data_IF_783510191855
#
_entry.id   IF_783510191855
#
_cell.length_a   1.000
_cell.length_b   1.000
_cell.length_c   1.000
_cell.angle_alpha   90.00
_cell.angle_beta   90.00
_cell.angle_gamma   90.00
#
_symmetry.space_group_name_H-M   'P 1'
#
loop_
_entity.id
_entity.type
_entity.pdbx_description
1 polymer ?
#
# COMPACT_ATOMS: atom_id res chain seq x y z
N UNK A 1 0.24 3.14 -21.68
CA UNK A 1 0.65 1.79 -21.59
C UNK A 1 1.13 1.75 -20.04
N UNK A 2 0.95 0.51 -19.34
CA UNK A 2 1.33 0.29 -18.22
C UNK A 2 2.11 -0.76 -18.19
N UNK A 3 3.52 -0.59 -17.32
CA UNK A 3 3.83 -1.45 -17.27
C UNK A 3 4.82 -1.85 -15.82
N UNK A 4 4.41 -3.10 -15.11
CA UNK A 4 4.57 -3.93 -13.87
C UNK A 4 5.63 -4.92 -14.06
N UNK A 5 6.71 -4.49 -13.38
CA UNK A 5 7.92 -5.25 -13.26
C UNK A 5 8.20 -6.09 -12.35
N UNK A 6 8.06 -7.38 -12.68
CA UNK A 6 8.32 -8.18 -11.56
C UNK A 6 9.12 -9.05 -11.53
N UNK A 7 9.21 -10.04 -10.19
CA UNK A 7 10.77 -10.92 -9.96
C UNK A 7 10.22 -12.57 -11.01
N UNK A 8 10.67 -13.43 -11.41
CA UNK A 8 10.33 -14.85 -12.17
C UNK A 8 9.51 -16.08 -10.93
N UNK A 9 8.96 -15.83 -10.44
CA UNK A 9 7.95 -16.27 -9.15
C UNK A 9 6.99 -16.72 -10.11
N UNK A 10 6.71 -18.27 -9.67
CA UNK A 10 5.51 -18.78 -10.21
C UNK A 10 4.14 -18.29 -10.44
N UNK A 11 3.98 -17.35 -8.85
CA UNK A 11 2.98 -16.66 -8.66
C UNK A 11 2.50 -15.44 -9.46
N UNK A 12 3.76 -14.94 -9.57
CA UNK A 12 3.77 -13.75 -10.78
C UNK A 12 3.49 -13.79 -12.16
N UNK A 13 3.63 -14.98 -12.40
CA UNK A 13 3.64 -16.00 -13.87
C UNK A 13 1.70 -15.89 -13.95
N UNK A 14 1.36 -16.52 -12.50
CA UNK A 14 -0.36 -16.75 -12.02
C UNK A 14 -0.63 -15.45 -12.63
N UNK A 15 -0.39 -14.03 -11.70
CA UNK A 15 -0.80 -13.03 -11.78
C UNK A 15 -1.04 -12.80 -13.53
N UNK A 16 -0.30 -12.65 -14.46
CA UNK A 16 0.14 -12.40 -15.62
C UNK A 16 -1.16 -13.00 -16.59
N UNK A 17 -1.05 -14.35 -16.30
CA UNK A 17 -2.32 -15.39 -16.81
C UNK A 17 -4.00 -14.82 -16.65
N UNK A 18 -4.07 -14.77 -15.10
CA UNK A 18 -5.34 -13.98 -14.74
C UNK A 18 -5.53 -12.28 -14.90
N UNK A 19 -4.81 -11.76 -15.37
CA UNK A 19 -5.05 -10.33 -15.82
C UNK A 19 -5.24 -10.10 -17.56
N UNK A 20 -4.86 -11.24 -18.14
CA UNK A 20 -4.62 -11.95 -19.74
C UNK A 20 -6.12 -12.02 -19.83
N UNK A 21 -6.64 -13.11 -18.91
CA UNK A 21 -7.91 -13.73 -19.18
C UNK A 21 -9.43 -12.47 -19.30
N UNK A 22 -10.46 -13.46 -19.44
CA UNK A 22 -11.28 -12.51 -20.53
C UNK A 22 -12.18 -11.59 -19.40
N UNK A 23 -11.93 -11.84 -17.88
CA UNK A 23 -12.76 -11.30 -16.66
C UNK A 23 -11.80 -9.48 -16.56
N UNK A 24 -10.91 -9.84 -16.96
CA UNK A 24 -9.49 -8.48 -15.76
C UNK A 24 -9.21 -7.51 -16.97
N UNK A 25 -8.78 -7.71 -18.64
CA UNK A 25 -8.23 -7.46 -19.08
C UNK A 25 -7.65 -5.83 -19.11
N UNK A 26 -6.65 -5.70 -17.99
CA UNK A 26 -6.37 -4.28 -17.24
C UNK A 26 -5.33 -3.47 -18.40
N UNK A 27 -4.97 -3.87 -19.67
CA UNK A 27 -4.25 -3.91 -20.24
C UNK A 27 -2.68 -3.63 -19.61
N UNK A 28 -1.71 -4.09 -19.30
CA UNK A 28 -0.80 -4.15 -18.37
C UNK A 28 0.36 -4.92 -19.21
N UNK A 29 1.60 -4.17 -19.18
CA UNK A 29 2.62 -5.44 -19.60
C UNK A 29 3.36 -5.56 -18.54
N UNK A 30 3.62 -6.74 -18.64
CA UNK A 30 4.34 -7.67 -17.59
C UNK A 30 6.23 -7.75 -18.25
N UNK A 31 7.16 -7.00 -17.44
CA UNK A 31 8.38 -7.53 -17.37
C UNK A 31 8.87 -8.46 -16.25
N UNK A 32 9.28 -9.76 -16.72
CA UNK A 32 9.95 -10.61 -16.07
C UNK A 32 11.59 -10.38 -15.70
N UNK A 33 11.87 -10.09 -14.19
CA UNK A 33 13.66 -10.13 -13.86
C UNK A 33 13.87 -11.62 -14.67
N UNK A 34 15.45 -11.27 -15.25
CA UNK A 34 16.00 -12.26 -15.31
C UNK A 34 16.38 -13.30 -14.63
N UNK A 35 16.24 -14.83 -14.52
CA UNK A 35 16.80 -15.81 -13.25
C UNK A 35 18.05 -15.35 -12.80
N UNK A 36 18.01 -15.29 -11.38
CA UNK A 36 19.33 -15.17 -10.64
C UNK A 36 19.92 -13.90 -10.38
N UNK A 37 19.20 -12.71 -10.39
CA UNK A 37 19.08 -11.18 -11.04
C UNK A 37 18.70 -10.44 -9.89
N UNK A 38 19.03 -10.58 -8.61
CA UNK A 38 18.57 -9.98 -7.53
C UNK A 38 18.32 -8.45 -7.55
N UNK A 39 19.71 -8.52 -8.48
CA UNK A 39 19.79 -6.53 -8.14
C UNK A 39 18.85 -6.10 -8.94
N UNK A 40 18.20 -6.55 -10.10
CA UNK A 40 17.04 -6.16 -10.68
C UNK A 40 15.73 -5.59 -10.15
N UNK A 41 15.71 -5.97 -8.81
CA UNK A 41 14.23 -6.47 -7.98
C UNK A 41 14.46 -5.35 -6.64
N UNK A 42 15.79 -4.71 -7.07
CA UNK A 42 16.79 -3.92 -5.92
C UNK A 42 15.36 -2.71 -5.10
N UNK A 43 14.60 -2.33 -6.13
CA UNK A 43 13.65 -0.72 -5.69
C UNK A 43 12.95 -1.37 -5.05
N UNK A 44 12.37 -2.50 -5.12
CA UNK A 44 10.95 -3.27 -5.29
C UNK A 44 11.52 -3.63 -3.72
N UNK A 45 13.07 -4.44 -3.27
CA UNK A 45 13.15 -4.50 -2.02
C UNK A 45 13.05 -3.60 -0.98
N UNK A 46 13.93 -2.27 -1.50
CA UNK A 46 14.08 -1.10 -0.53
C UNK A 46 13.02 -0.75 -0.19
N UNK A 47 11.66 -0.57 -0.76
CA UNK A 47 10.65 0.15 -1.19
C UNK A 47 9.93 -0.95 -0.23
N UNK A 48 9.23 -2.22 -0.18
CA UNK A 48 9.41 -2.74 0.71
C UNK A 48 10.05 -2.85 2.31
N UNK A 49 11.20 -2.50 2.37
CA UNK A 49 11.66 -2.18 3.90
C UNK A 49 11.76 -0.81 4.25
N UNK A 50 11.21 0.02 3.11
CA UNK A 50 11.06 1.34 3.99
C UNK A 50 9.95 1.89 4.50
N UNK A 51 9.04 0.44 3.38
CA UNK A 51 7.12 0.90 4.37
C UNK A 51 7.03 -0.11 5.52
N UNK A 52 7.75 -1.29 5.81
CA UNK A 52 7.96 -2.02 6.84
C UNK A 52 8.26 -1.30 8.29
N UNK A 53 9.48 -0.33 7.74
CA UNK A 53 9.81 0.48 8.85
C UNK A 53 8.75 1.70 9.12
N UNK A 54 8.17 1.83 8.24
CA UNK A 54 7.17 3.12 8.55
C UNK A 54 6.06 2.63 9.45
N UNK A 55 5.29 1.14 8.86
CA UNK A 55 4.88 0.50 10.06
C UNK A 55 4.75 0.20 11.57
N UNK A 56 6.67 -0.11 11.69
CA UNK A 56 7.05 0.07 12.94
C UNK A 56 7.15 1.31 13.74
N UNK A 57 7.57 1.75 13.01
CA UNK A 57 7.60 3.43 13.42
C UNK A 57 5.60 4.19 14.17
N UNK A 58 5.02 3.53 13.28
CA UNK A 58 3.27 3.97 13.62
C UNK A 58 2.89 3.16 14.73
N UNK A 59 3.57 2.02 14.50
CA UNK A 59 2.59 1.28 15.79
C UNK A 59 3.50 1.53 16.76
N UNK A 60 4.65 1.84 16.91
CA UNK A 60 5.64 2.22 17.97
C UNK A 60 5.04 3.74 18.53
N UNK A 61 4.31 4.62 17.70
CA UNK A 61 4.22 5.85 18.27
C UNK A 61 2.53 5.69 18.38
N UNK A 62 2.55 4.92 18.03
CA UNK A 62 0.59 4.61 19.05
C UNK A 62 0.25 3.94 19.57
N UNK A 63 1.31 3.88 20.51
CA UNK A 63 2.00 2.18 21.80
C UNK A 63 1.20 1.12 21.46
N UNK A 64 0.86 0.37 20.39
CA UNK A 64 0.01 -0.85 20.17
C UNK A 64 0.93 -1.10 20.96
N UNK A 65 0.04 -2.72 21.73
CA UNK A 65 0.93 -3.42 23.25
C UNK A 65 1.23 -4.44 21.79
N UNK A 66 2.10 -5.65 22.06
CA UNK A 66 3.21 -6.41 21.17
C UNK A 66 1.74 -7.90 20.72
N UNK A 67 0.82 -7.63 21.92
CA UNK A 67 -0.17 -8.97 21.55
C UNK A 67 -0.71 -8.76 19.92
N UNK A 68 -1.53 -7.44 20.45
CA UNK A 68 -2.11 -6.71 19.06
C UNK A 68 -1.24 -6.82 17.77
N UNK A 69 0.08 -6.13 17.78
CA UNK A 69 0.38 -5.92 16.61
C UNK A 69 0.80 -6.74 15.39
N UNK A 70 0.09 -7.86 15.51
CA UNK A 70 0.42 -9.00 14.30
C UNK A 70 -0.99 -8.81 13.57
N UNK A 71 -2.11 -8.24 14.72
CA UNK A 71 -3.75 -8.04 14.16
C UNK A 71 -3.91 -6.84 13.55
N UNK A 72 -3.08 -5.70 13.97
CA UNK A 72 -3.21 -4.52 13.19
C UNK A 72 -1.88 -4.55 12.18
N UNK A 73 -1.45 -5.47 11.60
CA UNK A 73 -0.11 -4.91 11.41
C UNK A 73 -0.47 -4.41 9.94
N UNK A 74 -1.64 -5.56 9.12
CA UNK A 74 -2.13 -5.23 7.80
C UNK A 74 -2.57 -3.90 8.13
N UNK A 75 -3.51 -3.63 8.45
CA UNK A 75 -4.15 -1.94 8.70
C UNK A 75 -3.34 -0.89 8.26
N UNK A 76 -2.01 -1.23 9.55
CA UNK A 76 -1.05 -0.32 9.58
C UNK A 76 -0.13 -0.62 8.31
N UNK A 77 -0.27 -1.24 7.59
CA UNK A 77 0.61 -1.33 6.46
C UNK A 77 0.22 -0.69 5.33
N UNK A 78 -1.43 -0.93 5.20
CA UNK A 78 -2.01 -0.20 3.63
C UNK A 78 -2.56 1.26 4.25
N UNK A 79 -2.34 1.45 5.37
CA UNK A 79 -1.67 3.27 5.75
C UNK A 79 -0.66 3.77 5.30
N UNK A 80 -0.25 2.96 5.93
CA UNK A 80 1.84 3.55 5.94
C UNK A 80 1.66 3.30 3.89
N UNK A 81 1.37 2.70 3.21
CA UNK A 81 1.20 2.57 1.63
C UNK A 81 0.77 3.65 1.24
N UNK A 82 -0.63 4.11 1.68
CA UNK A 82 -1.17 4.95 1.16
C UNK A 82 -0.43 6.40 1.36
N UNK A 83 0.38 6.87 2.48
CA UNK A 83 0.55 8.07 2.93
C UNK A 83 2.01 7.85 1.88
N UNK A 84 2.88 7.03 1.56
CA UNK A 84 3.97 6.78 0.67
C UNK A 84 3.26 7.51 -0.01
N UNK A 85 2.30 6.70 -0.90
CA UNK A 85 1.51 7.16 -2.18
C UNK A 85 1.76 8.61 -2.22
N UNK A 86 1.01 9.60 -1.01
CA UNK A 86 0.99 11.07 -0.95
C UNK A 86 2.16 11.72 -0.99
N UNK A 87 3.50 11.02 -1.16
CA UNK A 87 4.51 12.04 -0.40
C UNK A 87 4.45 12.77 -1.94
N UNK A 88 4.87 13.71 -1.82
CA UNK A 88 5.49 15.17 -3.18
C UNK A 88 6.81 14.42 -3.58
N UNK A 89 6.69 14.30 -4.35
CA UNK A 89 7.79 14.01 -5.46
C UNK A 89 8.09 15.12 -6.73
N UNK A 90 9.21 15.09 -6.93
CA UNK A 90 9.24 15.94 -8.54
C UNK A 90 9.97 14.81 -9.71
N UNK A 91 9.42 15.12 -10.60
CA UNK A 91 9.47 14.02 -11.58
C UNK A 91 9.54 14.92 -12.75
N UNK A 92 10.32 14.94 -13.81
CA UNK A 92 10.25 16.21 -15.19
C UNK A 92 9.84 17.37 -14.34
N UNK A 93 10.37 17.94 -13.36
CA UNK A 93 10.19 19.20 -13.37
C UNK A 93 8.62 19.36 -12.90
N UNK A 94 7.93 18.16 -12.61
CA UNK A 94 6.32 18.26 -12.22
C UNK A 94 6.46 17.81 -10.59
N UNK A 95 6.24 18.76 -9.46
CA UNK A 95 6.34 18.34 -8.18
C UNK A 95 4.40 17.88 -7.93
N UNK A 96 4.10 16.55 -7.69
CA UNK A 96 2.89 16.25 -7.21
C UNK A 96 3.07 14.91 -6.72
N UNK A 97 2.66 14.00 -6.00
CA UNK A 97 2.02 13.12 -4.84
C UNK A 97 2.29 11.70 -6.38
N UNK A 98 3.40 10.80 -5.57
CA UNK A 98 3.69 9.35 -6.50
C UNK A 98 1.75 9.04 -7.00
N UNK A 99 1.08 9.26 -6.27
CA UNK A 99 -0.36 8.98 -6.97
C UNK A 99 -1.11 9.57 -7.78
N UNK A 100 -0.82 10.68 -7.88
CA UNK A 100 -1.29 11.76 -8.68
C UNK A 100 -0.70 11.31 -10.09
N UNK A 101 1.08 11.01 -10.32
CA UNK A 101 1.40 10.95 -11.38
C UNK A 101 1.55 9.82 -11.90
N UNK A 102 0.79 8.26 -10.51
CA UNK A 102 -0.01 7.60 -11.21
C UNK A 102 -0.99 7.61 -12.05
N UNK A 103 -1.99 8.12 -11.30
CA UNK A 103 -3.55 8.25 -11.53
C UNK A 103 -4.29 9.51 -12.45
N UNK A 104 -3.33 10.33 -12.42
CA UNK A 104 -3.52 11.68 -13.21
C UNK A 104 -4.42 11.99 -13.15
N UNK A 105 -4.93 12.07 -11.46
CA UNK A 105 -5.89 13.15 -10.64
C UNK A 105 -5.38 13.12 -9.39
N UNK A 106 -5.92 14.18 -8.86
CA UNK A 106 -5.00 14.61 -6.93
C UNK A 106 -6.30 13.31 -6.37
N UNK A 107 -5.54 13.06 -5.21
CA UNK A 107 -6.40 12.34 -4.29
C UNK A 107 -6.99 12.82 -3.44
N UNK A 108 -8.50 12.52 -3.34
CA UNK A 108 -9.43 13.63 -2.79
C UNK A 108 -9.27 13.00 -1.12
N UNK A 109 -8.29 11.89 -0.95
CA UNK A 109 -8.51 11.49 0.29
C UNK A 109 -7.85 12.04 1.48
N UNK A 110 -7.27 13.52 0.74
CA UNK A 110 -5.65 13.95 1.81
C UNK A 110 -6.22 15.04 2.94
N UNK A 111 -7.45 15.16 2.72
CA UNK A 111 -8.71 16.50 3.52
C UNK A 111 -9.00 15.22 4.90
N UNK A 112 -9.28 13.89 4.78
CA UNK A 112 -9.82 13.07 6.03
C UNK A 112 -8.84 12.33 6.44
N UNK A 113 -7.74 13.00 6.33
CA UNK A 113 -6.42 11.63 6.77
C UNK A 113 -6.13 11.80 8.37
N UNK A 114 -6.02 11.04 9.28
CA UNK A 114 -5.95 10.66 10.87
C UNK A 114 -4.80 10.36 11.17
N UNK A 115 -4.03 10.49 12.51
CA UNK A 115 -3.60 10.01 12.71
C UNK A 115 -3.26 8.76 13.09
N UNK A 116 -2.92 7.86 12.64
CA UNK A 116 -3.37 6.54 12.78
C UNK A 116 -2.97 5.91 14.22
N UNK A 117 -3.75 5.34 14.73
CA UNK A 117 -3.83 4.60 16.32
C UNK A 117 -4.13 5.90 17.15
N UNK A 118 -4.88 7.23 16.39
CA UNK A 118 -5.41 7.90 17.32
C UNK A 118 -6.84 7.54 17.73
N UNK A 119 -7.17 7.85 19.07
CA UNK A 119 -8.63 7.33 19.58
C UNK A 119 -9.65 8.64 18.68
N UNK A 120 -10.48 7.75 18.59
CA UNK A 120 -11.88 8.41 18.48
C UNK A 120 -12.79 8.27 18.66
N UNK A 121 -13.94 8.75 18.78
CA UNK A 121 -15.48 8.47 18.73
C UNK A 121 -16.06 8.57 17.56
N UNK A 122 -17.04 7.20 17.21
CA UNK A 122 -17.73 6.57 16.20
C UNK A 122 -19.05 6.55 16.64
N UNK A 123 -19.85 7.49 15.82
CA UNK A 123 -21.12 7.11 15.83
C UNK A 123 -21.78 5.65 15.19
N UNK A 124 -22.30 4.93 15.87
CA UNK A 124 -22.63 3.79 15.25
C UNK A 124 -24.49 3.83 15.03
N UNK A 125 -24.39 3.90 13.63
CA UNK A 125 -25.72 4.29 12.86
C UNK A 125 -26.01 2.51 12.78
N UNK A 126 -27.29 2.11 12.73
CA UNK A 126 -27.93 0.25 13.18
C UNK A 126 -27.32 -0.15 11.81
N UNK A 127 -26.91 0.11 11.07
CA UNK A 127 -26.51 -0.39 9.46
C UNK A 127 -24.81 -1.04 10.12
N UNK A 128 -24.54 -1.09 10.35
CA UNK A 128 -22.79 -1.38 10.68
C UNK A 128 -22.61 -3.16 11.31
N UNK A 129 -22.64 -3.80 11.24
CA UNK A 129 -22.28 -5.30 11.67
C UNK A 129 -21.07 -5.16 12.32
N UNK A 130 -19.91 -4.24 12.04
CA UNK A 130 -19.19 -4.51 12.67
C UNK A 130 -19.14 -4.01 14.14
N UNK A 131 -18.89 -4.84 14.75
CA UNK A 131 -18.73 -3.95 16.35
C UNK A 131 -17.24 -4.43 16.63
N UNK A 132 -16.58 -3.03 16.50
CA UNK A 132 -15.14 -3.03 17.30
C UNK A 132 -15.69 -2.80 19.07
N UNK A 133 -15.71 -4.35 19.33
CA UNK A 133 -15.62 -3.53 20.84
C UNK A 133 -14.32 -2.94 21.00
N UNK A 134 -13.94 -1.61 21.64
CA UNK A 134 -13.06 -1.05 22.42
C UNK A 134 -13.09 -1.71 24.01
N UNK A 135 -12.11 -2.15 24.02
CA UNK A 135 -12.11 -2.53 25.37
C UNK A 135 -11.41 -1.47 25.92
N UNK A 136 -12.31 -1.32 27.57
CA UNK A 136 -11.54 -0.26 28.67
C UNK A 136 -11.07 -1.09 29.64
#
# INVERSE_FOLDING_TARGET
MQVIRLDNAGENKLLQKRSDSTDWKLGIEYEFTAPATPQQNSLAEVGIATLANHVRAMMHHAHVPMEYCYKLFRDCYETAAILDGLMIVEVNGKKASWFEHFAGKNPKCTGYLRTWGEAGTAKSTRTCHLRFKIME
#
